data_IF_470198681852
#
_entry.id   IF_470198681852
#
_cell.length_a   1.000
_cell.length_b   1.000
_cell.length_c   1.000
_cell.angle_alpha   90.00
_cell.angle_beta   90.00
_cell.angle_gamma   90.00
#
_symmetry.space_group_name_H-M   'P 1'
#
loop_
_entity.id
_entity.type
_entity.pdbx_description
1 polymer ?
#
# COMPACT_ATOMS: atom_id res chain seq x y z
N UNK A 1 -76.04 13.56 1.74
CA UNK A 1 -75.67 13.42 -0.40
C UNK A 1 -74.58 14.87 -1.17
N UNK A 2 -73.41 14.18 -0.29
CA UNK A 2 -72.06 15.19 -1.17
C UNK A 2 -71.07 14.16 -2.03
N UNK A 3 -71.99 14.91 -3.36
CA UNK A 3 -70.89 14.15 -4.45
C UNK A 3 -69.65 14.73 -4.37
N UNK A 4 -68.54 13.69 -4.47
CA UNK A 4 -67.01 14.30 -4.86
C UNK A 4 -66.56 14.38 -5.96
N UNK A 5 -66.45 16.16 -6.21
CA UNK A 5 -66.33 16.10 -8.30
C UNK A 5 -65.05 15.50 -8.70
N UNK A 6 -64.14 14.96 -7.84
CA UNK A 6 -62.82 14.47 -8.57
C UNK A 6 -62.46 12.92 -8.68
N UNK A 7 -63.74 12.31 -9.57
CA UNK A 7 -63.89 11.03 -10.23
C UNK A 7 -63.60 11.08 -11.25
N UNK A 8 -62.18 11.35 -12.02
CA UNK A 8 -62.15 11.40 -13.70
C UNK A 8 -62.54 10.01 -13.66
N UNK A 9 -63.22 9.52 -15.05
CA UNK A 9 -63.32 8.34 -15.80
C UNK A 9 -62.05 7.62 -15.76
N UNK A 10 -61.91 6.21 -15.89
CA UNK A 10 -60.94 5.58 -16.41
C UNK A 10 -60.76 5.29 -17.91
N UNK A 11 -59.86 5.59 -18.32
CA UNK A 11 -59.80 5.07 -20.27
C UNK A 11 -59.87 3.51 -20.13
N UNK A 12 -61.09 2.64 -20.86
CA UNK A 12 -60.98 1.76 -21.48
C UNK A 12 -59.35 1.24 -22.06
N UNK A 13 -58.80 0.23 -21.19
CA UNK A 13 -57.28 -0.36 -22.28
C UNK A 13 -57.81 -1.19 -23.60
N UNK A 14 -56.44 -0.96 -24.34
CA UNK A 14 -56.45 -1.27 -25.77
C UNK A 14 -56.87 -3.01 -25.28
N UNK A 15 -57.39 -2.92 -26.42
CA UNK A 15 -57.93 -4.37 -26.84
C UNK A 15 -56.86 -4.97 -26.96
N UNK A 16 -56.60 -6.81 -26.28
CA UNK A 16 -56.11 -7.46 -26.46
C UNK A 16 -55.69 -8.16 -27.60
N UNK A 17 -54.76 -7.64 -28.53
CA UNK A 17 -53.74 -7.99 -29.85
C UNK A 17 -52.97 -9.57 -29.75
N UNK A 18 -53.19 -10.24 -29.96
CA UNK A 18 -52.41 -10.99 -29.96
C UNK A 18 -51.32 -10.68 -30.56
N UNK A 19 -50.43 -11.41 -29.71
CA UNK A 19 -48.79 -10.99 -30.07
C UNK A 19 -48.35 -12.16 -30.79
N UNK A 20 -47.69 -11.67 -32.34
CA UNK A 20 -47.18 -13.45 -32.93
C UNK A 20 -46.42 -14.04 -31.99
N UNK A 21 -46.09 -15.33 -31.67
CA UNK A 21 -45.27 -16.12 -31.20
C UNK A 21 -44.31 -16.72 -32.26
N UNK A 22 -43.45 -15.66 -32.68
CA UNK A 22 -42.25 -16.07 -33.50
C UNK A 22 -41.32 -15.74 -32.48
N UNK A 23 -40.82 -17.41 -32.54
CA UNK A 23 -39.44 -17.33 -31.91
C UNK A 23 -37.98 -16.97 -32.49
N UNK A 24 -38.22 -15.83 -32.79
CA UNK A 24 -36.63 -14.81 -33.06
C UNK A 24 -36.08 -14.85 -31.47
N UNK A 25 -35.03 -15.30 -31.33
CA UNK A 25 -34.02 -15.23 -29.93
C UNK A 25 -33.65 -14.15 -30.72
N UNK A 26 -33.82 -13.29 -29.38
CA UNK A 26 -32.83 -11.81 -29.74
C UNK A 26 -31.81 -12.22 -29.84
N UNK A 27 -31.04 -11.16 -30.50
CA UNK A 27 -29.94 -11.38 -31.14
C UNK A 27 -29.12 -11.46 -29.78
N UNK A 28 -28.26 -12.50 -29.36
CA UNK A 28 -27.47 -12.28 -27.97
C UNK A 28 -26.73 -10.80 -28.03
N UNK A 29 -27.27 -9.81 -27.34
CA UNK A 29 -26.24 -8.55 -27.48
C UNK A 29 -25.41 -8.89 -27.36
N UNK A 30 -23.73 -8.34 -27.57
CA UNK A 30 -22.51 -8.18 -27.95
C UNK A 30 -22.04 -8.64 -27.06
N UNK A 31 -21.59 -10.16 -26.49
CA UNK A 31 -21.62 -10.91 -25.38
C UNK A 31 -20.17 -9.71 -24.54
N UNK A 32 -20.76 -9.84 -23.38
CA UNK A 32 -20.00 -9.08 -22.62
C UNK A 32 -18.33 -9.87 -22.18
N UNK A 33 -17.45 -9.72 -23.49
CA UNK A 33 -16.44 -10.51 -23.07
C UNK A 33 -15.46 -9.52 -22.28
N UNK A 34 -16.45 -9.92 -20.79
CA UNK A 34 -15.09 -9.70 -19.69
C UNK A 34 -13.98 -9.70 -20.23
N UNK A 35 -13.47 -8.74 -20.46
CA UNK A 35 -11.90 -8.53 -20.62
C UNK A 35 -11.08 -9.51 -19.54
N UNK A 36 -10.91 -10.39 -19.25
CA UNK A 36 -10.11 -11.45 -18.46
C UNK A 36 -8.65 -10.68 -18.58
N UNK A 37 -8.47 -9.88 -17.23
CA UNK A 37 -7.16 -9.11 -17.25
C UNK A 37 -6.64 -10.18 -16.73
N UNK A 38 -5.23 -10.03 -17.92
CA UNK A 38 -4.34 -11.19 -18.32
C UNK A 38 -3.54 -11.32 -16.89
N UNK A 39 -3.19 -11.97 -16.30
CA UNK A 39 -2.45 -12.16 -15.22
C UNK A 39 -0.98 -12.91 -15.14
N UNK A 40 -0.68 -13.47 -16.61
CA UNK A 40 0.35 -13.74 -16.64
C UNK A 40 2.12 -12.70 -16.93
N UNK A 41 0.80 -11.46 -17.00
CA UNK A 41 2.02 -10.46 -17.18
C UNK A 41 2.64 -10.29 -15.78
N UNK A 42 1.94 -10.80 -14.84
CA UNK A 42 2.17 -10.05 -13.19
C UNK A 42 4.01 -10.83 -13.08
N UNK A 43 3.86 -12.67 -13.17
CA UNK A 43 5.64 -12.24 -12.84
C UNK A 43 6.05 -11.38 -13.49
N UNK A 44 6.62 -11.54 -15.21
CA UNK A 44 6.94 -10.67 -15.98
C UNK A 44 7.17 -9.23 -14.97
N UNK A 45 6.38 -8.37 -14.78
CA UNK A 45 6.38 -6.97 -13.59
C UNK A 45 7.60 -7.41 -12.90
N UNK A 46 6.92 -8.28 -12.01
CA UNK A 46 7.18 -8.75 -10.76
C UNK A 46 9.14 -8.80 -10.52
N UNK A 47 9.69 -9.90 -11.46
CA UNK A 47 10.81 -10.10 -12.15
C UNK A 47 11.54 -8.87 -12.34
N UNK A 48 11.16 -8.18 -13.20
CA UNK A 48 11.67 -7.02 -13.92
C UNK A 48 11.58 -6.08 -12.65
N UNK A 49 11.03 -5.82 -11.99
CA UNK A 49 10.53 -5.04 -10.76
C UNK A 49 12.06 -5.15 -9.87
N UNK A 50 12.11 -6.36 -9.40
CA UNK A 50 12.58 -7.09 -8.78
C UNK A 50 14.65 -6.93 -9.60
N UNK A 51 14.44 -7.23 -10.85
CA UNK A 51 16.33 -7.05 -11.60
C UNK A 51 16.01 -5.37 -11.20
N UNK A 52 15.58 -4.22 -11.75
CA UNK A 52 15.61 -3.02 -11.54
C UNK A 52 15.97 -2.72 -10.17
N UNK A 53 15.54 -3.49 -9.18
CA UNK A 53 15.49 -2.72 -7.71
C UNK A 53 16.63 -3.14 -7.32
N UNK A 54 17.54 -4.39 -7.53
CA UNK A 54 19.03 -4.68 -7.47
C UNK A 54 19.88 -3.91 -8.20
N UNK A 55 19.58 -3.21 -9.59
CA UNK A 55 20.09 -2.32 -10.39
C UNK A 55 20.61 -1.36 -10.06
N UNK A 56 19.63 -0.74 -9.60
CA UNK A 56 19.41 0.82 -8.96
C UNK A 56 19.85 0.82 -7.59
N UNK A 57 19.74 -0.60 -6.96
CA UNK A 57 20.25 -0.72 -5.50
C UNK A 57 22.31 -0.37 -5.92
N UNK A 58 22.85 -1.41 -6.83
CA UNK A 58 24.37 -0.98 -6.94
C UNK A 58 25.10 0.25 -7.61
N UNK A 59 23.66 0.93 -8.01
CA UNK A 59 24.00 2.47 -8.89
C UNK A 59 23.83 2.88 -7.61
N UNK A 60 23.16 2.94 -6.87
CA UNK A 60 22.66 4.16 -5.65
C UNK A 60 23.76 3.74 -4.97
N UNK A 61 24.42 2.85 -4.27
CA UNK A 61 25.85 2.55 -3.81
C UNK A 61 27.05 3.23 -4.41
N UNK A 62 27.07 3.06 -5.57
CA UNK A 62 28.22 3.59 -6.68
C UNK A 62 27.84 5.26 -6.71
N UNK A 63 26.67 6.10 -6.96
CA UNK A 63 26.64 7.33 -6.96
C UNK A 63 26.56 8.36 -6.13
N UNK A 64 26.06 7.15 -4.65
CA UNK A 64 26.43 7.99 -3.19
C UNK A 64 27.80 8.00 -3.02
N UNK A 65 28.62 6.96 -3.26
CA UNK A 65 30.12 7.13 -3.04
C UNK A 65 30.79 7.83 -3.80
N UNK A 66 30.31 8.37 -4.66
CA UNK A 66 31.19 9.30 -5.44
C UNK A 66 30.73 10.61 -4.72
N UNK A 67 29.21 10.81 -4.65
CA UNK A 67 28.79 12.21 -4.35
C UNK A 67 29.49 12.41 -2.59
N UNK A 68 29.42 11.47 -1.66
CA UNK A 68 30.17 11.03 -0.23
C UNK A 68 31.40 11.22 0.07
N UNK A 69 32.69 11.27 -1.20
CA UNK A 69 33.72 11.43 -1.15
C UNK A 69 34.14 12.70 -0.37
N UNK A 70 34.95 12.81 0.31
CA UNK A 70 35.95 14.18 1.02
C UNK A 70 36.97 14.78 0.04
N UNK A 71 37.49 15.64 0.52
CA UNK A 71 38.38 15.89 -0.82
C UNK A 71 39.87 15.08 -0.27
N UNK A 72 39.90 14.58 1.00
CA UNK A 72 41.24 14.15 1.34
C UNK A 72 40.83 12.43 0.97
N UNK A 73 39.84 12.15 0.49
CA UNK A 73 39.66 10.72 -0.25
C UNK A 73 40.22 10.98 -1.83
N UNK A 74 39.91 12.10 -2.31
CA UNK A 74 39.94 12.16 -3.44
C UNK A 74 41.47 11.95 -4.10
N UNK A 75 42.40 12.19 -3.09
CA UNK A 75 43.85 12.31 -3.28
C UNK A 75 44.23 10.57 -3.73
N UNK A 76 43.45 9.80 -2.82
CA UNK A 76 44.02 8.14 -2.69
C UNK A 76 42.92 7.69 -3.50
N UNK A 77 43.44 7.30 -4.89
CA UNK A 77 42.43 6.62 -6.04
C UNK A 77 42.20 5.27 -5.77
N UNK A 78 42.81 4.67 -5.15
CA UNK A 78 42.55 2.97 -4.60
C UNK A 78 41.62 2.60 -3.31
N UNK A 79 40.72 4.01 -2.48
CA UNK A 79 40.21 3.76 -1.45
C UNK A 79 38.97 2.62 -1.75
N UNK A 80 38.47 1.76 -1.49
CA UNK A 80 37.59 0.81 -2.03
C UNK A 80 36.10 2.11 -1.61
N UNK A 81 34.93 1.63 -1.81
CA UNK A 81 33.43 2.32 -1.54
C UNK A 81 33.79 2.28 0.41
N UNK A 82 33.87 3.57 1.21
CA UNK A 82 33.58 3.07 2.75
C UNK A 82 31.87 3.18 2.96
N UNK A 83 31.81 2.02 2.72
CA UNK A 83 30.24 2.01 3.16
C UNK A 83 29.80 2.77 4.01
N UNK A 84 30.65 2.05 5.28
CA UNK A 84 30.00 3.45 7.15
C UNK A 84 29.71 4.92 6.76
N UNK A 85 30.84 5.47 5.63
CA UNK A 85 31.12 7.05 5.13
C UNK A 85 29.48 6.82 4.36
N UNK A 86 29.42 6.71 3.52
CA UNK A 86 27.90 6.41 2.63
C UNK A 86 26.37 6.03 3.26
N UNK A 87 26.82 5.25 4.18
CA UNK A 87 25.50 5.06 4.95
C UNK A 87 25.00 6.41 6.21
N UNK A 88 26.42 6.54 6.93
CA UNK A 88 26.09 8.11 7.83
C UNK A 88 26.03 9.11 6.83
N UNK A 89 26.08 9.19 5.85
CA UNK A 89 25.64 10.27 4.76
C UNK A 89 24.42 10.63 4.82
N UNK A 90 23.77 11.67 5.56
CA UNK A 90 22.01 12.03 5.07
C UNK A 90 21.92 12.14 3.63
N UNK A 91 22.66 12.26 2.85
CA UNK A 91 23.26 12.17 1.02
C UNK A 91 22.48 10.86 0.72
N UNK A 92 24.18 10.12 1.08
CA UNK A 92 24.25 8.99 1.06
C UNK A 92 22.89 7.81 0.85
N UNK A 93 22.44 8.18 2.44
CA UNK A 93 21.11 7.50 2.50
C UNK A 93 20.07 7.45 1.66
N UNK A 94 19.64 9.04 1.59
CA UNK A 94 18.83 9.36 0.71
C UNK A 94 19.20 8.61 -0.68
N UNK A 95 19.89 8.64 -1.13
CA UNK A 95 19.82 7.94 -2.74
C UNK A 95 19.75 6.51 -2.54
N UNK A 96 20.55 5.62 -1.33
CA UNK A 96 20.25 4.56 -1.31
C UNK A 96 18.90 3.94 -0.57
N UNK A 97 18.18 5.46 -0.44
CA UNK A 97 16.80 4.60 0.05
C UNK A 97 15.78 4.85 -0.84
N UNK A 98 15.59 5.97 -1.94
CA UNK A 98 14.78 6.74 -2.84
C UNK A 98 15.00 5.66 -4.45
N UNK A 99 16.67 5.44 -4.52
CA UNK A 99 17.31 5.07 -6.28
C UNK A 99 16.28 3.79 -6.33
N UNK A 100 16.77 3.20 -5.57
CA UNK A 100 16.40 1.56 -5.91
C UNK A 100 14.46 1.22 -5.80
N UNK A 101 14.10 2.18 -4.78
CA UNK A 101 12.47 1.54 -4.87
C UNK A 101 11.83 2.31 -6.37
N UNK A 102 12.40 3.97 -6.79
CA UNK A 102 11.67 4.15 -8.32
C UNK A 102 12.23 3.43 -9.13
N UNK A 103 13.51 2.79 -9.28
CA UNK A 103 14.16 1.02 -9.51
C UNK A 103 12.70 0.00 -9.78
N UNK A 104 12.10 -0.03 -8.15
CA UNK A 104 11.33 -1.22 -8.69
C UNK A 104 9.89 -1.12 -9.14
N UNK A 105 9.32 -0.02 -8.85
CA UNK A 105 8.17 0.57 -9.03
C UNK A 105 8.03 1.24 -10.68
N UNK A 106 9.30 1.28 -11.32
CA UNK A 106 9.32 1.76 -12.95
C UNK A 106 8.81 0.59 -13.71
N UNK A 107 8.78 -0.45 -13.63
CA UNK A 107 8.19 -1.87 -14.56
C UNK A 107 6.31 -1.52 -14.04
N UNK A 108 6.03 -1.49 -13.17
CA UNK A 108 4.67 -1.78 -12.84
C UNK A 108 3.95 0.03 -13.55
N UNK A 109 4.66 0.93 -13.37
CA UNK A 109 4.23 1.72 -14.12
C UNK A 109 4.54 2.32 -15.82
N UNK A 110 5.56 1.81 -16.02
CA UNK A 110 5.96 1.41 -17.86
C UNK A 110 4.19 0.51 -17.83
N UNK A 111 4.35 -0.83 -17.78
CA UNK A 111 3.46 -1.49 -18.06
C UNK A 111 2.20 -1.21 -17.92
N UNK A 112 1.48 -0.01 -16.74
CA UNK A 112 0.91 0.66 -16.77
C UNK A 112 0.29 1.94 -17.37
N UNK A 113 1.25 2.54 -18.17
CA UNK A 113 1.47 3.50 -19.58
C UNK A 113 1.46 2.58 -20.62
N UNK A 114 1.58 1.40 -20.35
CA UNK A 114 0.97 1.05 -21.91
C UNK A 114 0.12 0.18 -22.24
N UNK A 115 -0.71 0.50 -21.07
CA UNK A 115 -2.30 -0.21 -20.92
C UNK A 115 -2.74 0.56 -21.92
N UNK A 116 -4.55 0.27 -22.56
CA UNK A 116 -5.21 0.97 -22.95
C UNK A 116 -6.00 2.41 -21.64
N UNK A 117 -5.78 1.69 -21.05
CA UNK A 117 -6.32 2.34 -19.38
C UNK A 117 -5.80 3.39 -19.13
N UNK A 118 -6.46 4.36 -18.18
CA UNK A 118 -5.88 5.36 -18.01
C UNK A 118 -4.75 4.69 -16.64
N UNK A 119 -3.95 5.37 -16.46
CA UNK A 119 -2.35 4.72 -15.63
C UNK A 119 -3.26 4.64 -14.09
N UNK A 120 -4.33 6.06 -13.91
CA UNK A 120 -4.55 6.17 -12.08
C UNK A 120 -5.87 4.77 -11.88
N UNK A 121 -7.03 3.99 -12.85
CA UNK A 121 -7.49 3.57 -12.93
C UNK A 121 -6.54 2.28 -12.89
N UNK A 122 -5.55 1.91 -14.04
CA UNK A 122 -5.03 1.00 -13.79
C UNK A 122 -4.24 0.39 -12.50
N UNK A 123 -3.44 1.56 -11.91
CA UNK A 123 -3.01 1.12 -10.26
C UNK A 123 -3.52 1.31 -9.50
N UNK A 124 -5.10 1.44 -9.74
CA UNK A 124 -6.43 2.11 -8.27
C UNK A 124 -5.76 3.16 -7.70
N UNK A 125 -4.83 4.86 -7.89
CA UNK A 125 -4.78 5.72 -8.12
C UNK A 125 -5.66 6.32 -8.04
N UNK A 126 -7.22 5.92 -7.77
CA UNK A 126 -8.71 6.72 -7.53
C UNK A 126 -8.97 7.14 -6.38
N UNK A 127 -9.85 7.80 -6.35
CA UNK A 127 -10.77 8.04 -4.84
C UNK A 127 -11.28 6.71 -4.56
N UNK A 128 -11.26 6.35 -3.42
CA UNK A 128 -11.94 5.51 -3.24
C UNK A 128 -13.47 5.79 -2.59
N UNK A 129 -14.06 4.49 -1.90
CA UNK A 129 -15.88 4.86 -1.33
C UNK A 129 -15.46 5.50 -0.08
N UNK A 130 -13.95 5.10 0.30
CA UNK A 130 -14.44 5.87 1.97
C UNK A 130 -14.31 7.09 2.03
N UNK A 131 -14.43 8.20 3.07
CA UNK A 131 -14.42 9.30 3.25
C UNK A 131 -13.16 9.35 4.01
N UNK A 132 -12.49 10.59 3.57
CA UNK A 132 -10.98 10.63 4.59
C UNK A 132 -10.73 10.65 5.50
N UNK A 133 -11.88 10.79 6.69
CA UNK A 133 -11.52 10.65 8.19
C UNK A 133 -11.30 8.37 8.33
N UNK A 134 -12.19 7.90 7.36
CA UNK A 134 -12.09 6.82 7.33
C UNK A 134 -10.26 5.91 7.15
N UNK A 135 -10.07 6.24 6.09
CA UNK A 135 -8.87 6.45 5.66
C UNK A 135 -7.57 6.60 6.53
N UNK A 136 -8.00 7.86 7.09
CA UNK A 136 -6.92 8.43 8.58
C UNK A 136 -6.61 7.61 8.92
N UNK A 137 -7.90 6.80 10.11
CA UNK A 137 -7.86 6.19 10.95
C UNK A 137 -7.63 4.47 10.40
N UNK A 138 -8.08 4.29 9.06
CA UNK A 138 -7.03 3.03 8.91
C UNK A 138 -5.40 3.24 8.40
N UNK A 139 -4.97 3.98 8.33
CA UNK A 139 -3.44 4.59 8.55
C UNK A 139 -2.85 4.71 10.09
N UNK A 140 -3.96 5.24 10.64
CA UNK A 140 -3.35 5.15 12.38
C UNK A 140 -3.48 4.22 12.80
N UNK A 141 -4.31 3.03 12.40
CA UNK A 141 -4.14 1.57 12.88
C UNK A 141 -3.25 1.25 12.74
N UNK A 142 -2.73 1.08 11.65
CA UNK A 142 -1.30 0.34 10.78
C UNK A 142 -0.60 -0.04 12.00
N UNK A 143 0.34 0.92 12.73
CA UNK A 143 0.88 0.63 13.58
C UNK A 143 1.26 -0.21 14.51
N UNK A 144 -0.13 -0.37 14.86
CA UNK A 144 -0.41 -1.54 16.11
C UNK A 144 0.04 -2.98 15.31
N UNK A 145 -0.29 -2.78 13.92
CA UNK A 145 -0.82 -4.39 13.51
C UNK A 145 0.75 -5.25 13.24
N UNK A 146 1.86 -3.41 12.69
CA UNK A 146 3.15 -3.88 12.58
C UNK A 146 3.92 -4.06 14.29
N UNK A 147 3.53 -3.50 15.09
CA UNK A 147 3.96 -3.98 16.52
C UNK A 147 3.85 -4.95 17.29
N UNK A 148 2.60 -5.71 16.87
CA UNK A 148 1.71 -6.86 17.24
C UNK A 148 2.52 -7.88 16.46
N UNK A 149 3.07 -7.76 14.84
CA UNK A 149 3.60 -8.93 14.10
C UNK A 149 4.67 -9.06 14.42
N UNK A 150 5.82 -7.68 14.51
CA UNK A 150 6.81 -7.96 14.82
C UNK A 150 7.63 -8.48 16.32
N UNK A 151 6.32 -8.24 17.37
CA UNK A 151 6.55 -8.55 18.39
C UNK A 151 6.31 -10.40 18.81
N UNK A 152 5.48 -10.77 18.06
CA UNK A 152 5.09 -12.12 17.93
C UNK A 152 6.26 -12.92 17.21
N UNK A 153 7.04 -12.17 16.05
CA UNK A 153 7.81 -12.69 15.55
C UNK A 153 9.25 -12.75 15.70
N UNK A 154 9.77 -12.02 16.77
CA UNK A 154 10.55 -11.56 17.16
C UNK A 154 10.55 -12.77 18.68
N UNK A 155 9.54 -12.60 19.21
CA UNK A 155 9.23 -13.94 20.10
C UNK A 155 9.46 -15.54 19.44
N UNK A 156 9.17 -15.19 18.12
CA UNK A 156 9.35 -17.08 18.03
C UNK A 156 10.40 -17.19 17.07
N UNK A 157 11.02 -16.61 16.26
CA UNK A 157 11.99 -16.53 15.34
C UNK A 157 13.10 -15.72 15.60
N UNK A 158 13.20 -15.07 17.09
CA UNK A 158 14.34 -13.91 17.59
C UNK A 158 14.46 -12.25 16.65
N UNK A 159 15.32 -11.69 16.43
CA UNK A 159 15.71 -10.83 15.93
C UNK A 159 16.41 -10.59 14.83
N UNK A 160 16.50 -9.69 13.61
CA UNK A 160 16.51 -9.83 12.36
C UNK A 160 18.01 -8.88 12.72
N UNK A 161 19.32 -8.90 12.35
CA UNK A 161 20.34 -8.87 12.12
C UNK A 161 20.22 -7.53 11.35
N UNK A 162 19.72 -7.77 9.97
CA UNK A 162 19.64 -6.57 8.87
C UNK A 162 18.77 -5.45 9.62
N UNK A 163 17.90 -5.73 10.09
CA UNK A 163 17.05 -4.31 11.00
C UNK A 163 17.85 -3.77 11.86
N UNK A 164 18.69 -4.89 12.84
CA UNK A 164 19.08 -3.88 14.07
C UNK A 164 20.34 -3.32 13.01
N UNK A 165 21.12 -4.08 12.39
CA UNK A 165 22.27 -2.78 11.48
C UNK A 165 21.46 -1.84 10.86
N UNK A 166 20.45 -1.76 10.25
CA UNK A 166 19.64 -0.67 9.77
C UNK A 166 18.85 0.51 10.52
N UNK A 167 18.39 -0.15 11.83
CA UNK A 167 18.47 0.93 12.98
C UNK A 167 19.22 1.59 13.99
N UNK A 168 20.55 0.75 13.64
CA UNK A 168 21.76 1.76 14.39
C UNK A 168 22.21 3.19 13.03
N UNK A 169 22.05 2.90 11.86
CA UNK A 169 22.08 3.38 10.74
C UNK A 169 21.26 4.84 10.90
N UNK A 170 19.94 4.41 11.17
CA UNK A 170 18.92 5.48 11.23
C UNK A 170 18.73 6.36 12.30
N UNK A 171 19.34 5.43 13.54
CA UNK A 171 19.44 6.04 14.68
C UNK A 171 20.64 7.27 15.06
N UNK A 172 22.10 6.68 14.62
CA UNK A 172 22.85 7.48 13.91
C UNK A 172 22.52 8.85 13.18
N UNK A 173 22.16 8.64 12.04
CA UNK A 173 21.84 9.86 11.21
C UNK A 173 20.27 11.05 11.83
N UNK A 174 19.61 10.25 12.12
CA UNK A 174 18.80 10.64 13.12
C UNK A 174 18.76 11.66 14.32
N UNK A 175 20.00 10.96 14.96
CA UNK A 175 20.69 12.05 15.75
C UNK A 175 21.63 13.66 15.41
N UNK A 176 21.73 13.02 14.21
CA UNK A 176 22.49 14.70 13.71
C UNK A 176 21.98 15.11 12.88
N UNK A 177 20.37 15.47 13.67
CA UNK A 177 19.07 16.11 13.13
C UNK A 177 18.83 16.23 11.52
N UNK A 178 18.93 14.69 11.07
CA UNK A 178 17.86 14.60 9.83
C UNK A 178 16.89 13.71 9.96
N UNK A 179 16.37 13.47 11.76
CA UNK A 179 15.23 12.58 11.81
C UNK A 179 13.99 12.75 10.95
N UNK A 180 13.51 14.25 10.75
CA UNK A 180 12.12 14.03 9.97
C UNK A 180 12.62 13.66 8.42
N UNK A 181 13.26 14.65 7.73
CA UNK A 181 13.50 14.11 6.68
C UNK A 181 14.31 12.89 6.48
N UNK A 182 14.66 12.13 7.24
CA UNK A 182 14.81 10.75 7.39
C UNK A 182 13.14 9.82 7.59
N UNK A 183 12.48 9.78 8.39
CA UNK A 183 11.09 9.27 8.46
C UNK A 183 9.92 9.79 7.33
N UNK A 184 10.30 10.94 6.50
CA UNK A 184 9.25 11.16 5.44
C UNK A 184 10.50 10.64 4.13
N UNK A 185 11.48 10.30 3.58
CA UNK A 185 12.01 8.83 2.93
C UNK A 185 11.62 8.25 3.03
N UNK A 186 11.79 7.54 4.51
CA UNK A 186 11.36 6.22 4.63
C UNK A 186 9.95 5.64 4.81
N UNK A 187 9.15 7.03 5.34
CA UNK A 187 7.49 6.59 5.03
C UNK A 187 7.23 6.96 3.38
N UNK A 188 7.25 7.65 2.77
CA UNK A 188 6.79 8.22 1.55
C UNK A 188 7.46 7.40 0.49
N UNK A 189 8.91 6.70 0.28
CA UNK A 189 9.15 6.09 -0.34
C UNK A 189 9.03 4.69 -0.66
N UNK A 190 8.96 3.86 0.11
CA UNK A 190 8.05 2.57 0.00
C UNK A 190 7.11 2.34 -0.24
N UNK A 191 6.09 3.68 0.63
CA UNK A 191 4.79 3.54 0.70
C UNK A 191 4.47 4.12 -0.84
N UNK A 192 4.77 5.13 -1.66
CA UNK A 192 4.69 5.56 -2.45
C UNK A 192 4.63 3.87 -3.69
N UNK A 193 5.83 3.12 -3.56
CA UNK A 193 6.77 2.77 -4.86
C UNK A 193 6.47 1.37 -4.91
N UNK A 194 6.41 0.85 -3.51
CA UNK A 194 6.06 -0.58 -3.34
C UNK A 194 4.47 -1.14 -3.45
N UNK A 195 3.52 0.26 -2.83
CA UNK A 195 2.31 0.41 -2.77
C UNK A 195 1.61 -0.16 -4.78
N UNK A 196 2.53 1.04 -5.30
CA UNK A 196 2.32 0.95 -7.03
C UNK A 196 2.38 -0.50 -7.49
N UNK A 197 3.37 -1.33 -7.12
CA UNK A 197 3.83 -2.62 -7.62
C UNK A 197 2.95 -3.45 -6.82
N UNK A 198 2.85 -3.49 -5.83
CA UNK A 198 2.00 -4.69 -5.29
C UNK A 198 0.34 -4.31 -4.98
N UNK A 199 -0.14 -3.35 -4.46
CA UNK A 199 -1.28 -3.11 -4.63
C UNK A 199 -2.05 -2.30 -6.17
N UNK A 200 -1.38 -1.36 -6.29
CA UNK A 200 -1.68 -1.25 -7.56
C UNK A 200 -1.75 -2.31 -8.88
N UNK A 201 -0.38 -2.33 -9.52
CA UNK A 201 -0.49 -3.76 -10.21
C UNK A 201 -0.85 -5.10 -10.22
N UNK A 202 -0.13 -6.09 -9.20
CA UNK A 202 -0.41 -7.31 -9.02
C UNK A 202 -2.15 -7.36 -8.75
N UNK A 203 -2.65 -6.63 -7.26
CA UNK A 203 -3.45 -7.31 -6.75
C UNK A 203 -4.59 -7.10 -7.66
N UNK A 204 -4.67 -5.32 -8.19
CA UNK A 204 -5.96 -5.33 -9.15
C UNK A 204 -6.15 -6.58 -9.85
N UNK A 205 -5.13 -6.96 -10.58
CA UNK A 205 -5.40 -7.73 -11.60
C UNK A 205 -6.05 -9.40 -11.24
N UNK A 206 -4.97 -9.26 -9.62
CA UNK A 206 -5.59 -10.58 -9.39
C UNK A 206 -6.53 -10.52 -8.54
N UNK A 207 -7.03 -9.89 -8.37
CA UNK A 207 -8.90 -9.36 -7.47
C UNK A 207 -9.75 -9.53 -8.45
N UNK A 208 -9.23 -8.89 -10.05
CA UNK A 208 -10.10 -9.33 -11.04
C UNK A 208 -10.49 -10.71 -11.75
N UNK A 209 -9.06 -11.22 -11.68
CA UNK A 209 -9.59 -12.84 -11.93
C UNK A 209 -9.46 -13.81 -11.25
N UNK A 210 -9.17 -13.79 -9.48
CA UNK A 210 -9.23 -14.50 -9.12
C UNK A 210 -10.40 -14.26 -7.73
N UNK A 211 -10.75 -13.14 -7.62
CA UNK A 211 -11.21 -12.17 -6.91
C UNK A 211 -10.51 -11.86 -5.10
N UNK A 212 -10.95 -11.22 -4.67
CA UNK A 212 -10.46 -10.59 -3.62
C UNK A 212 -9.48 -10.70 -2.29
N UNK A 213 -9.91 -11.76 -1.54
CA UNK A 213 -9.14 -12.69 -0.37
C UNK A 213 -8.15 -13.46 -0.88
N UNK A 214 -8.25 -13.94 -2.36
CA UNK A 214 -6.79 -14.57 -2.96
C UNK A 214 -5.62 -13.66 -3.51
N UNK A 215 -6.19 -12.77 -4.19
CA UNK A 215 -5.38 -11.20 -4.25
C UNK A 215 -4.55 -10.67 -3.39
N UNK A 216 -5.41 -10.38 -2.28
CA UNK A 216 -4.66 -9.99 -1.25
C UNK A 216 -3.98 -10.93 -0.15
N UNK A 217 -3.97 -12.70 -0.18
CA UNK A 217 -2.85 -13.04 0.18
C UNK A 217 -1.91 -13.50 -0.80
N UNK A 218 -1.84 -13.96 -1.78
CA UNK A 218 -0.89 -13.64 -2.68
C UNK A 218 -0.13 -12.82 -2.94
N UNK A 219 -0.78 -11.43 -3.01
CA UNK A 219 0.01 -10.22 -2.92
C UNK A 219 1.10 -10.55 -1.71
N UNK A 220 0.61 -10.12 -0.56
CA UNK A 220 1.25 -9.94 0.95
C UNK A 220 2.40 -11.12 0.70
N UNK A 221 2.15 -12.39 0.46
CA UNK A 221 3.13 -13.37 0.48
C UNK A 221 4.50 -13.15 -0.94
N UNK A 222 4.03 -12.19 -1.67
CA UNK A 222 5.05 -12.04 -2.71
C UNK A 222 5.92 -10.73 -2.14
N UNK A 223 4.85 -9.81 -1.31
CA UNK A 223 5.24 -8.44 -0.72
C UNK A 223 6.26 -8.57 0.58
N UNK A 224 6.08 -9.65 1.16
CA UNK A 224 6.82 -10.04 2.24
C UNK A 224 7.98 -10.80 1.73
N UNK A 225 8.18 -11.62 0.78
CA UNK A 225 9.09 -12.40 0.00
C UNK A 225 10.54 -11.29 -0.42
N UNK A 226 9.93 -9.96 -1.19
CA UNK A 226 10.62 -8.81 -1.49
C UNK A 226 11.64 -8.15 -0.55
N UNK A 227 11.30 -8.49 1.29
CA UNK A 227 12.19 -8.29 2.03
C UNK A 227 13.40 -8.94 2.30
N UNK A 228 13.49 -10.14 1.36
CA UNK A 228 14.85 -11.19 1.32
C UNK A 228 15.51 -11.48 3.53
N UNK A 229 14.81 -11.16 4.10
CA UNK A 229 15.48 -11.28 5.33
C UNK A 229 14.01 -12.34 6.19
N UNK A 230 14.23 -13.21 6.60
CA UNK A 230 13.09 -14.39 6.96
C UNK A 230 12.40 -13.88 7.72
N UNK A 231 13.25 -13.39 9.09
CA UNK A 231 12.28 -12.68 10.49
C UNK A 231 11.31 -11.34 9.98
N UNK A 232 11.99 -10.23 8.76
CA UNK A 232 11.18 -9.14 8.45
C UNK A 232 10.11 -9.54 7.48
N UNK A 233 10.52 -10.47 6.52
CA UNK A 233 9.59 -11.07 5.65
C UNK A 233 8.31 -11.62 6.82
N UNK A 234 8.69 -12.22 7.67
CA UNK A 234 7.56 -12.91 8.64
C UNK A 234 6.53 -12.08 8.87
N UNK A 235 7.29 -10.86 9.82
CA UNK A 235 7.08 -9.50 10.19
C UNK A 235 5.94 -8.86 9.21
N UNK A 236 6.47 -8.78 8.43
CA UNK A 236 5.71 -7.49 7.13
C UNK A 236 4.23 -8.56 6.42
N UNK A 237 4.26 -9.86 6.64
CA UNK A 237 3.35 -10.92 5.75
C UNK A 237 1.74 -10.19 6.38
N UNK A 238 1.65 -9.71 7.95
CA UNK A 238 0.35 -9.22 8.33
C UNK A 238 0.17 -7.96 8.20
N UNK A 239 1.10 -6.82 8.15
CA UNK A 239 1.09 -5.99 7.22
C UNK A 239 0.41 -5.63 5.58
N UNK A 240 0.99 -6.81 5.24
CA UNK A 240 0.63 -6.75 3.71
C UNK A 240 -0.33 -7.24 3.42
N UNK A 241 -1.12 -8.23 4.59
CA UNK A 241 -2.62 -8.24 4.71
C UNK A 241 -3.59 -7.25 5.04
N UNK A 242 -2.79 -6.44 5.79
CA UNK A 242 -3.81 -5.77 6.11
C UNK A 242 -4.36 -4.44 5.28
N UNK A 243 -3.15 -3.69 4.78
CA UNK A 243 -2.55 -2.82 3.50
C UNK A 243 -3.40 -3.62 2.32
N UNK A 244 -3.63 -4.13 1.82
CA UNK A 244 -4.37 -5.20 0.81
C UNK A 244 -5.83 -4.91 1.06
N UNK A 245 -6.12 -5.66 2.68
CA UNK A 245 -7.36 -5.66 2.57
C UNK A 245 -7.97 -3.67 2.47
N UNK A 246 -6.85 -3.19 3.15
CA UNK A 246 -7.25 -1.62 3.49
C UNK A 246 -7.95 -0.95 2.13
N UNK A 247 -6.89 -1.52 1.25
CA UNK A 247 -7.23 -1.12 -0.16
C UNK A 247 -8.29 -1.55 -1.31
N UNK A 248 -8.27 -2.82 -0.96
CA UNK A 248 -9.66 -3.60 -1.76
C UNK A 248 -10.73 -3.14 -0.68
N UNK A 249 -10.81 -2.71 0.63
CA UNK A 249 -12.59 -2.38 1.13
C UNK A 249 -12.56 -0.40 0.89
N UNK A 250 -11.56 0.08 0.78
CA UNK A 250 -11.64 1.65 0.47
C UNK A 250 -11.83 1.36 -0.93
N UNK A 251 -11.60 0.83 -2.07
CA UNK A 251 -11.94 0.49 -3.44
C UNK A 251 -10.14 2.17 -3.67
N UNK A 252 -9.20 2.41 -3.12
CA UNK A 252 -7.76 2.92 -3.83
C UNK A 252 -6.67 2.53 -3.03
N UNK A 253 -5.34 2.35 -3.82
CA UNK A 253 -4.65 2.56 -3.17
C UNK A 253 -3.70 3.53 -2.90
N UNK A 254 -4.40 4.79 -2.70
CA UNK A 254 -4.23 5.58 -1.66
C UNK A 254 -4.05 5.62 -0.29
N UNK A 255 -5.12 5.08 -0.18
CA UNK A 255 -5.43 4.81 1.47
C UNK A 255 -4.24 3.40 2.35
N UNK A 256 -3.98 2.49 1.36
CA UNK A 256 -2.83 2.05 1.84
C UNK A 256 -1.53 2.41 1.57
N UNK A 257 -1.40 3.02 0.83
CA UNK A 257 -0.08 3.91 0.48
C UNK A 257 -0.02 5.06 1.69
N UNK A 258 -0.63 5.45 1.95
CA UNK A 258 -1.13 5.95 3.43
C UNK A 258 -0.64 5.66 4.77
N UNK A 259 -1.54 4.23 4.47
CA UNK A 259 -1.17 3.02 5.82
C UNK A 259 0.43 3.09 6.11
N UNK A 260 0.96 2.62 4.97
CA UNK A 260 2.27 2.31 4.57
C UNK A 260 3.27 3.32 5.33
N UNK A 261 2.94 4.77 4.82
CA UNK A 261 3.72 5.84 5.10
C UNK A 261 3.77 6.09 6.66
N UNK A 262 2.82 6.03 7.21
CA UNK A 262 2.75 6.28 8.58
C UNK A 262 3.03 5.03 9.43
N UNK A 263 3.45 3.90 8.98
CA UNK A 263 3.88 2.87 9.62
C UNK A 263 5.11 3.03 9.55
N UNK A 264 5.64 3.48 8.35
CA UNK A 264 7.12 3.41 8.26
C UNK A 264 7.94 4.72 9.40
N UNK A 265 6.95 5.89 9.18
CA UNK A 265 7.16 7.29 9.63
C UNK A 265 7.49 7.18 10.74
N UNK A 266 6.07 6.44 11.24
CA UNK A 266 6.44 5.95 12.97
C UNK A 266 7.31 5.25 13.41
N UNK A 267 7.70 4.02 12.45
CA UNK A 267 8.58 2.96 13.01
C UNK A 267 9.98 4.02 13.10
N UNK A 268 10.52 4.56 12.02
CA UNK A 268 11.95 5.68 12.35
C UNK A 268 11.21 6.65 13.84
N UNK A 269 10.29 7.14 13.28
CA UNK A 269 10.70 8.22 14.75
C UNK A 269 10.62 6.77 16.09
N UNK A 270 9.88 5.93 16.08
CA UNK A 270 10.44 4.77 17.44
C UNK A 270 11.76 4.40 17.55
N UNK A 271 12.74 4.10 16.21
CA UNK A 271 13.76 3.33 16.56
C UNK A 271 14.63 5.18 17.17
N UNK A 272 14.67 5.99 16.50
CA UNK A 272 15.43 7.30 17.11
C UNK A 272 15.10 7.55 18.48
N UNK A 273 13.47 7.74 18.68
CA UNK A 273 13.23 8.60 19.94
C UNK A 273 12.93 7.49 21.29
N UNK A 274 13.32 6.33 20.93
CA UNK A 274 13.11 5.62 21.92
C UNK A 274 14.14 4.71 22.38
N UNK A 275 14.50 4.13 23.72
CA UNK A 275 15.40 3.56 23.95
C UNK A 275 15.70 2.29 23.47
N UNK A 276 17.13 2.25 22.86
CA UNK A 276 17.49 0.84 22.17
C UNK A 276 16.53 -0.37 22.74
N UNK A 277 16.88 -0.71 23.93
CA UNK A 277 15.66 -1.94 24.52
C UNK A 277 14.62 -2.21 24.35
N UNK A 278 13.55 -0.81 23.91
CA UNK A 278 12.18 -0.50 23.86
C UNK A 278 12.23 0.03 22.28
N UNK A 279 12.68 0.29 21.22
CA UNK A 279 13.12 -0.06 20.19
C UNK A 279 12.47 -1.57 19.26
N UNK A 280 14.27 -2.76 20.02
CA UNK A 280 14.18 -3.87 19.51
C UNK A 280 12.81 -4.60 19.86
N UNK A 281 12.00 -4.25 20.76
CA UNK A 281 11.28 -5.52 21.64
C UNK A 281 11.67 -6.46 22.82
N UNK A 282 12.96 -5.95 22.98
CA UNK A 282 13.11 -6.69 24.35
C UNK A 282 12.57 -5.49 25.28
N UNK A 283 12.09 -6.92 26.30
CA UNK A 283 11.12 -6.68 27.72
C UNK A 283 12.42 -5.17 28.76
N UNK A 284 12.75 -3.90 28.55
CA UNK A 284 13.39 -3.36 29.34
C UNK A 284 13.02 -3.91 31.08
N UNK A 285 13.57 -3.56 31.84
CA UNK A 285 12.94 -3.45 33.66
C UNK A 285 12.24 -2.47 33.22
N UNK A 286 11.04 -2.82 34.09
CA UNK A 286 10.32 -1.71 33.35
C UNK A 286 10.42 0.07 34.59
N UNK A 287 11.96 -0.29 35.29
CA UNK A 287 12.33 1.08 36.08
C UNK A 287 13.42 1.80 35.06
N UNK A 288 13.62 0.95 33.79
CA UNK A 288 14.82 1.51 32.78
C UNK A 288 14.51 2.21 31.67
N UNK A 289 12.69 2.51 31.68
CA UNK A 289 11.86 2.99 30.56
C UNK A 289 11.77 4.58 30.99
N UNK A 290 12.28 5.33 30.55
CA UNK A 290 11.60 6.88 30.87
C UNK A 290 10.13 6.86 30.90
N UNK A 291 9.42 7.66 32.04
CA UNK A 291 8.38 7.66 31.78
C UNK A 291 7.87 8.28 30.72
N UNK A 292 8.59 9.33 29.89
CA UNK A 292 7.97 10.18 29.18
C UNK A 292 7.86 9.23 28.14
N UNK A 293 9.41 8.07 27.73
CA UNK A 293 8.86 7.41 26.43
C UNK A 293 8.09 6.50 26.92
N UNK A 294 7.24 5.54 27.87
CA UNK A 294 6.38 4.93 27.72
C UNK A 294 5.30 5.49 27.83
N UNK A 295 5.20 6.81 28.14
CA UNK A 295 3.68 7.80 27.61
C UNK A 295 3.32 7.88 26.20
N UNK A 296 4.82 7.72 25.67
CA UNK A 296 4.92 8.20 24.50
C UNK A 296 3.66 7.01 23.46
N UNK A 297 4.50 5.63 23.85
CA UNK A 297 4.54 4.90 23.52
C UNK A 297 2.60 4.08 23.40
N UNK A 298 2.52 3.78 24.99
CA UNK A 298 1.14 3.34 25.17
C UNK A 298 0.37 4.69 24.57
N UNK A 299 0.56 6.17 24.10
CA UNK A 299 -0.26 7.02 23.24
C UNK A 299 -0.14 6.28 22.00
N UNK A 300 0.58 5.63 21.36
CA UNK A 300 0.32 5.56 20.15
C UNK A 300 -0.25 4.49 19.94
N UNK A 301 0.18 3.17 20.59
CA UNK A 301 -0.74 2.17 21.14
C UNK A 301 -2.05 2.35 21.01
N UNK A 302 -2.28 3.01 22.11
CA UNK A 302 -3.80 3.24 22.88
C UNK A 302 -4.54 4.22 21.64
N UNK A 303 -3.99 5.40 20.82
CA UNK A 303 -4.69 5.72 19.31
C UNK A 303 -4.75 4.88 18.61
N UNK A 304 -3.43 4.06 17.91
CA UNK A 304 -3.37 2.83 17.05
C UNK A 304 -4.89 1.66 17.43
N UNK A 305 -5.20 1.69 18.42
CA UNK A 305 -6.22 0.58 18.48
C UNK A 305 -7.12 1.19 18.34
N UNK A 306 -7.64 2.03 18.87
CA UNK A 306 -9.00 3.33 18.51
C UNK A 306 -8.93 3.06 17.18
N UNK A 307 -8.03 3.94 16.17
CA UNK A 307 -8.10 4.00 14.74
C UNK A 307 -9.00 2.94 14.14
N UNK A 308 -8.14 1.54 14.40
CA UNK A 308 -7.82 0.21 14.24
C UNK A 308 -9.36 -0.34 14.20
N UNK A 309 -9.81 -0.24 15.59
CA UNK A 309 -11.24 -0.54 16.24
C UNK A 309 -12.14 0.37 15.19
N UNK A 310 -12.32 1.54 15.33
CA UNK A 310 -13.38 2.36 14.58
C UNK A 310 -13.21 2.05 12.91
N UNK A 311 -11.66 1.87 12.74
CA UNK A 311 -11.98 1.20 10.64
C UNK A 311 -12.51 -0.38 11.08
N UNK A 312 -12.22 -1.07 11.68
CA UNK A 312 -13.11 -2.02 11.38
C UNK A 312 -14.73 -2.00 11.48
N UNK A 313 -15.26 -1.42 12.46
CA UNK A 313 -16.21 -0.79 12.81
C UNK A 313 -17.12 -0.51 11.69
N UNK A 314 -16.87 0.62 11.47
CA UNK A 314 -17.19 1.46 9.97
C UNK A 314 -16.91 1.24 8.65
N UNK A 315 -15.94 0.10 8.32
CA UNK A 315 -15.49 -0.68 6.95
C UNK A 315 -16.63 -1.52 6.82
N UNK A 316 -16.99 -2.08 7.99
CA UNK A 316 -18.30 -3.04 7.65
C UNK A 316 -19.83 -2.27 6.58
N UNK A 317 -19.69 -0.90 7.58
CA UNK A 317 -20.83 0.11 6.92
C UNK A 317 -20.78 0.51 5.52
N UNK A 318 -19.74 0.75 5.39
CA UNK A 318 -19.64 1.52 3.63
C UNK A 318 -20.09 0.05 3.07
N UNK A 319 -19.34 -1.35 3.29
CA UNK A 319 -19.20 -2.32 2.41
C UNK A 319 -20.87 -2.61 2.12
N UNK A 320 -21.88 -2.83 3.38
CA UNK A 320 -22.49 -2.99 3.13
C UNK A 320 -23.83 -2.08 2.06
N UNK A 321 -23.51 -0.80 2.26
CA UNK A 321 -24.40 -0.09 1.59
C UNK A 321 -23.57 -0.25 -0.09
N UNK A 322 -22.88 -0.18 -0.66
CA UNK A 322 -21.89 -0.35 -1.89
C UNK A 322 -22.94 -2.01 -2.28
N UNK A 323 -23.29 -2.79 -1.32
CA UNK A 323 -24.19 -4.37 -1.81
C UNK A 323 -25.55 -3.69 -2.02
N UNK A 324 -26.35 -2.87 -1.35
CA UNK A 324 -27.57 -1.94 -1.24
C UNK A 324 -27.60 -1.58 -2.73
N UNK A 325 -26.89 -0.22 -2.85
CA UNK A 325 -26.62 0.41 -4.11
C UNK A 325 -26.10 -0.29 -5.52
N UNK A 326 -26.12 -1.55 -5.91
CA UNK A 326 -25.76 -2.53 -6.53
C UNK A 326 -24.56 -2.04 -7.35
N UNK A 327 -23.20 -1.09 -6.67
CA UNK A 327 -22.15 -1.23 -6.98
C UNK A 327 -20.96 -2.07 -7.17
N UNK A 328 -21.68 -3.76 -6.92
CA UNK A 328 -20.35 -5.12 -6.59
C UNK A 328 -19.45 -5.10 -7.97
N UNK A 329 -19.56 -4.06 -9.04
CA UNK A 329 -18.64 -4.36 -10.28
C UNK A 329 -17.68 -2.93 -10.86
N UNK A 330 -17.95 -1.94 -10.40
CA UNK A 330 -17.58 -0.33 -10.86
C UNK A 330 -16.21 -0.57 -10.50
N UNK A 331 -15.15 -1.26 -10.65
CA UNK A 331 -13.70 -1.08 -10.51
C UNK A 331 -13.30 -0.64 -12.53
N UNK A 332 -14.21 -1.36 -12.87
CA UNK A 332 -13.64 -1.17 -14.43
C UNK A 332 -14.87 0.62 -14.57
N UNK A 333 -14.44 0.83 -15.54
CA UNK A 333 -15.84 1.80 -16.81
C UNK A 333 -15.85 0.96 -17.41
N UNK A 334 -17.74 1.02 -17.80
CA UNK A 334 -17.83 -0.05 -19.05
C UNK A 334 -17.36 0.62 -19.97
N UNK A 335 -17.37 -0.40 -20.81
CA UNK A 335 -16.39 -0.28 -22.25
C UNK A 335 -17.52 0.57 -22.96
N UNK A 336 -16.70 2.25 -23.38
CA UNK A 336 -17.46 2.63 -24.46
C UNK A 336 -17.25 4.42 -24.50
N UNK A 337 -17.49 5.08 -23.53
CA UNK A 337 -17.83 6.41 -23.82
C UNK A 337 -16.58 7.25 -23.08
N UNK A 338 -15.95 7.60 -24.54
CA UNK A 338 -15.05 9.33 -24.72
C UNK A 338 -15.72 9.87 -24.10
N UNK A 339 -15.25 10.90 -22.97
CA UNK A 339 -15.65 11.90 -22.89
C UNK A 339 -15.59 12.54 -23.97
N UNK A 340 -16.56 13.62 -24.98
CA UNK A 340 -16.17 14.36 -25.85
C UNK A 340 -15.60 15.78 -25.53
N UNK A 341 -14.87 15.88 -26.25
CA UNK A 341 -14.18 17.00 -26.05
C UNK A 341 -14.58 18.59 -25.60
N UNK A 342 -15.28 19.01 -24.52
CA UNK A 342 -15.54 20.60 -24.54
C UNK A 342 -14.52 21.45 -24.85
#
# INVERSE_FOLDING_TARGET
MNENPYLSPHPEGPSSASLPTTGASLPAGPSERRQRLRVWPIPVVLVASFACYVITSVLAVALAAVLTRGADDAAEPRAGIQMEQVTQSPLGLAIMLVLPQIGMAAPAVIAALASPMPVAWRLGLVRGNWPIWLGLTAAMGTPLVGMISSAIVGALMGESESLEEMSGVFRLVGESGFLIPLALLVGATPGLCEELVFRGYMQTRLGAAWGAPVAIVCTSLVFAVFHLDPVHSTAVLALGIYMGWVAWASGSVLTAMAAHFVNNFLSVLAVVLLPEAVAEGVPPAVDDVPAAAAGVLGSVVMISAVCLLVTLAQSRRYRRNRLVSGGDLAILPESGERPSPS
#
